data_IF_204709771859
#
_entry.id   IF_204709771859
#
_cell.length_a   1.000
_cell.length_b   1.000
_cell.length_c   1.000
_cell.angle_alpha   90.00
_cell.angle_beta   90.00
_cell.angle_gamma   90.00
#
_symmetry.space_group_name_H-M   'P 1'
#
loop_
_entity.id
_entity.type
_entity.pdbx_description
1 polymer ?
#
# COMPACT_ATOMS: atom_id res chain seq x y z
N UNK A 1 -12.04 -28.13 3.93
CA UNK A 1 -11.58 -28.04 2.94
C UNK A 1 -10.95 -27.02 3.20
N UNK A 2 -9.78 -26.43 2.97
CA UNK A 2 -9.59 -25.04 3.11
C UNK A 2 -9.31 -24.53 1.45
N UNK A 3 -10.54 -24.07 0.54
CA UNK A 3 -10.08 -22.92 -0.27
C UNK A 3 -8.96 -22.12 -0.46
N UNK A 4 -8.24 -22.05 -1.50
CA UNK A 4 -7.00 -21.77 -1.50
C UNK A 4 -7.97 -20.55 -2.28
N UNK A 5 -8.00 -19.44 -1.36
CA UNK A 5 -7.87 -18.21 -2.30
C UNK A 5 -6.49 -17.99 -2.60
N UNK A 6 -7.54 -17.89 -4.43
CA UNK A 6 -6.61 -18.06 -5.51
C UNK A 6 -5.90 -16.06 -4.84
N UNK A 7 -4.74 -15.85 -5.39
CA UNK A 7 -4.44 -14.65 -5.12
C UNK A 7 -4.67 -13.37 -5.75
N UNK A 8 -5.15 -12.59 -5.31
CA UNK A 8 -6.19 -10.91 -5.51
C UNK A 8 -5.41 -10.51 -6.36
N UNK A 9 -3.80 -10.60 -6.88
CA UNK A 9 -2.91 -10.24 -7.76
C UNK A 9 -2.26 -11.27 -8.19
N UNK A 10 -1.34 -10.97 -9.07
CA UNK A 10 -1.04 -12.62 -10.43
C UNK A 10 0.40 -12.59 -9.66
N UNK A 11 0.57 -12.48 -8.09
CA UNK A 11 2.46 -12.13 -7.38
C UNK A 11 1.55 -12.48 -5.79
N UNK A 12 1.97 -13.97 -5.46
CA UNK A 12 1.91 -14.25 -3.89
C UNK A 12 2.32 -13.12 -2.93
N UNK A 13 3.71 -12.55 -3.79
CA UNK A 13 4.47 -11.42 -2.54
C UNK A 13 3.94 -9.87 -2.53
N UNK A 14 3.38 -9.57 -3.89
CA UNK A 14 3.27 -8.26 -3.79
C UNK A 14 1.76 -8.61 -3.13
N UNK A 15 0.58 -9.71 -2.97
CA UNK A 15 -0.68 -9.72 -2.42
C UNK A 15 -0.05 -9.70 -1.23
N UNK A 16 0.57 -10.40 -0.61
CA UNK A 16 0.18 -10.69 1.10
C UNK A 16 1.23 -9.07 1.59
N UNK A 17 2.20 -8.45 0.50
CA UNK A 17 2.62 -6.93 0.89
C UNK A 17 1.43 -5.92 0.79
N UNK A 18 0.50 -6.19 -0.29
CA UNK A 18 -0.37 -5.28 -0.18
C UNK A 18 -1.73 -5.32 1.31
N UNK A 19 -2.09 -6.53 1.10
CA UNK A 19 -3.07 -7.49 2.00
C UNK A 19 -2.21 -6.79 3.74
N UNK A 20 -0.52 -6.83 3.79
CA UNK A 20 -0.30 -5.84 5.12
C UNK A 20 -0.29 -4.79 5.25
N UNK A 21 -0.01 -4.24 3.89
CA UNK A 21 -0.09 -2.93 3.96
C UNK A 21 -1.51 -1.96 4.32
N UNK A 22 -2.31 -2.65 3.75
CA UNK A 22 -3.80 -2.46 4.37
C UNK A 22 -4.31 -2.65 5.66
N UNK A 23 -3.91 -3.55 6.12
CA UNK A 23 -3.98 -4.18 7.35
C UNK A 23 -3.66 -2.82 8.62
N UNK A 24 -1.92 -2.44 8.09
CA UNK A 24 -1.78 -1.19 8.78
C UNK A 24 -2.21 -0.34 8.91
N UNK A 25 -2.93 0.33 7.62
CA UNK A 25 -3.48 1.20 7.24
C UNK A 25 -4.73 1.32 7.78
N UNK A 26 -5.60 0.53 8.62
CA UNK A 26 -6.95 0.61 8.41
C UNK A 26 -6.88 0.95 10.34
N UNK A 27 -5.50 -0.34 10.66
CA UNK A 27 -5.40 -0.42 12.26
C UNK A 27 -4.88 1.29 12.68
N UNK A 28 -4.23 1.93 11.60
CA UNK A 28 -3.76 3.66 11.94
C UNK A 28 -4.98 4.24 11.91
N UNK A 29 -5.86 4.15 10.73
CA UNK A 29 -7.54 4.72 10.61
C UNK A 29 -8.49 4.74 12.13
N UNK A 30 -8.19 3.38 12.47
CA UNK A 30 -8.95 3.15 13.47
C UNK A 30 -8.58 3.50 14.89
N UNK A 31 -7.13 3.97 15.36
CA UNK A 31 -6.60 4.47 16.05
C UNK A 31 -7.33 6.02 16.25
N UNK A 32 -7.50 6.76 15.40
CA UNK A 32 -8.09 8.14 15.68
C UNK A 32 -9.46 7.76 16.24
N UNK A 33 -8.62 8.87 17.78
CA UNK A 33 -10.06 8.93 18.77
C UNK A 33 -10.50 10.70 18.27
N UNK A 34 -10.39 11.62 17.64
CA UNK A 34 -11.15 12.29 17.19
C UNK A 34 -11.81 12.34 16.00
N UNK A 35 -12.79 13.28 16.06
CA UNK A 35 -13.71 13.38 15.41
C UNK A 35 -13.59 14.20 13.37
N UNK A 36 -12.75 15.15 13.76
CA UNK A 36 -12.24 15.90 12.65
C UNK A 36 -10.62 15.35 12.02
N UNK A 37 -10.17 14.65 12.85
CA UNK A 37 -8.89 13.47 12.66
C UNK A 37 -10.04 12.31 11.54
N UNK A 38 -10.74 11.44 12.07
CA UNK A 38 -11.17 10.92 11.57
C UNK A 38 -11.79 11.18 9.76
N UNK A 39 -12.59 12.33 10.36
CA UNK A 39 -13.24 12.99 8.82
C UNK A 39 -12.44 13.24 7.69
N UNK A 40 -11.13 14.12 8.49
CA UNK A 40 -10.16 14.54 7.28
C UNK A 40 -9.43 13.25 6.73
N UNK A 41 -9.69 11.95 7.66
CA UNK A 41 -8.68 10.50 6.65
C UNK A 41 -9.21 10.04 6.72
N UNK A 42 -11.04 9.85 6.23
CA UNK A 42 -11.95 9.17 6.09
C UNK A 42 -11.91 8.45 4.48
N UNK A 43 -10.86 9.76 4.06
CA UNK A 43 -10.91 9.30 2.02
C UNK A 43 -10.15 7.73 1.76
N UNK A 44 -8.94 7.59 3.23
CA UNK A 44 -7.82 6.64 3.15
C UNK A 44 -8.30 5.12 3.10
N UNK A 45 -9.81 5.28 3.59
CA UNK A 45 -9.95 3.86 3.82
C UNK A 45 -10.09 3.29 2.29
N UNK A 46 -10.56 3.76 1.20
CA UNK A 46 -10.58 4.02 -0.32
C UNK A 46 -9.29 3.37 -0.49
N UNK A 47 -8.29 4.05 -0.14
CA UNK A 47 -6.95 3.45 -0.25
C UNK A 47 -6.31 2.39 0.33
N UNK A 48 -6.90 2.08 1.40
CA UNK A 48 -6.45 1.05 1.88
C UNK A 48 -7.47 -0.42 1.08
N UNK A 49 -8.79 -0.13 0.66
CA UNK A 49 -9.24 -1.14 -0.43
C UNK A 49 -8.54 -1.13 -1.82
N UNK A 50 -8.03 -0.22 -2.03
CA UNK A 50 -7.23 -0.55 -3.28
C UNK A 50 -5.80 -1.17 -2.70
N UNK A 51 -4.82 -1.27 -1.74
CA UNK A 51 -4.20 -1.81 -1.84
C UNK A 51 -4.47 -3.43 -1.42
N UNK A 52 -5.63 -3.85 -1.31
CA UNK A 52 -5.95 -5.24 -1.26
C UNK A 52 -6.39 -5.82 -2.51
N UNK A 53 -7.08 -4.70 -3.02
CA UNK A 53 -7.65 -5.44 -4.67
C UNK A 53 -7.33 -4.53 -5.79
N UNK A 54 -6.82 -3.32 -6.00
CA UNK A 54 -6.01 -3.07 -6.84
C UNK A 54 -5.19 -3.37 -7.50
N UNK A 55 -4.66 -3.35 -9.02
CA UNK A 55 -3.36 -3.52 -9.70
C UNK A 55 -2.55 -2.80 -10.50
N UNK A 56 -1.57 -2.88 -10.50
CA UNK A 56 -0.63 -1.98 -11.40
C UNK A 56 -0.56 -0.62 -11.23
N UNK A 57 -0.91 0.11 -11.95
CA UNK A 57 -0.35 1.57 -11.62
C UNK A 57 -1.47 2.41 -10.65
N UNK A 58 -2.77 1.48 -10.75
CA UNK A 58 -4.03 1.82 -9.39
C UNK A 58 -3.38 1.60 -8.05
N UNK A 59 -3.02 0.27 -7.90
CA UNK A 59 -1.92 0.06 -6.77
C UNK A 59 -1.11 0.74 -6.45
N UNK A 60 -0.01 1.35 -7.35
CA UNK A 60 1.06 2.38 -7.27
C UNK A 60 0.83 3.30 -7.10
N UNK A 61 -0.22 3.94 -7.43
CA UNK A 61 -0.73 5.08 -6.92
C UNK A 61 -1.51 5.34 -5.58
N UNK A 62 -1.86 4.60 -5.31
CA UNK A 62 -2.56 4.38 -4.14
C UNK A 62 -1.57 4.34 -2.44
N UNK A 63 -0.71 3.56 -3.37
CA UNK A 63 0.76 3.59 -2.41
C UNK A 63 1.25 4.65 -2.07
N UNK A 64 1.64 5.28 -3.31
CA UNK A 64 2.43 6.72 -3.33
C UNK A 64 1.41 7.73 -2.66
N UNK A 65 0.67 7.67 -2.70
CA UNK A 65 -0.70 8.29 -1.76
C UNK A 65 -0.70 8.11 -0.73
N UNK A 66 -0.50 7.03 -0.17
CA UNK A 66 -0.15 7.12 1.19
C UNK A 66 0.63 7.26 2.04
N UNK A 67 2.02 6.89 1.04
CA UNK A 67 3.70 7.32 1.36
C UNK A 67 3.69 8.66 1.89
N UNK A 68 3.06 9.45 0.90
CA UNK A 68 3.27 11.27 0.80
C UNK A 68 2.26 11.57 2.28
N UNK A 69 1.20 11.40 2.46
CA UNK A 69 0.73 11.32 3.92
C UNK A 69 1.38 10.66 5.13
N UNK A 70 2.04 10.28 4.79
CA UNK A 70 3.21 9.61 6.43
C UNK A 70 4.38 10.85 5.95
N UNK A 71 4.52 12.11 5.31
CA UNK A 71 5.12 12.68 5.50
C UNK A 71 5.15 13.99 6.37
N UNK A 72 6.34 14.92 6.44
CA UNK A 72 5.89 15.82 7.25
C UNK A 72 5.18 16.39 7.55
N UNK A 73 4.72 16.89 8.64
CA UNK A 73 3.79 18.36 8.42
C UNK A 73 1.86 17.91 8.02
N UNK A 74 1.42 17.71 8.69
CA UNK A 74 0.02 17.59 9.05
C UNK A 74 -0.31 16.53 8.44
N UNK A 75 0.30 15.97 8.41
CA UNK A 75 -0.39 14.21 7.68
C UNK A 75 -0.33 13.16 8.72
N UNK A 76 -1.09 11.55 8.44
CA UNK A 76 -1.15 10.73 9.04
C UNK A 76 -0.27 10.51 10.09
N UNK A 77 1.39 10.74 10.06
CA UNK A 77 2.18 10.59 10.49
C UNK A 77 2.29 11.63 12.25
N UNK A 78 1.33 12.44 12.19
CA UNK A 78 1.19 13.45 13.37
C UNK A 78 0.38 13.12 14.48
N UNK A 79 -0.90 12.09 14.27
CA UNK A 79 -1.90 11.76 14.85
C UNK A 79 -1.79 10.16 15.06
N UNK A 80 -1.14 9.20 14.36
CA UNK A 80 -0.97 7.85 14.63
C UNK A 80 0.43 8.01 15.32
N UNK A 81 0.49 6.68 16.28
CA UNK A 81 1.75 6.56 16.43
C UNK A 81 3.04 6.13 15.94
N UNK A 82 3.72 6.52 16.12
CA UNK A 82 5.55 6.50 15.62
C UNK A 82 5.72 5.19 15.03
N UNK A 83 5.66 3.86 16.04
CA UNK A 83 5.64 2.69 15.51
C UNK A 83 4.87 2.39 14.25
N UNK A 84 3.41 2.41 14.49
CA UNK A 84 2.60 2.21 13.61
C UNK A 84 2.86 2.89 12.19
N UNK A 85 3.10 4.04 12.41
CA UNK A 85 4.16 5.14 10.85
C UNK A 85 5.21 4.40 10.35
N UNK A 86 5.86 3.88 11.24
CA UNK A 86 7.39 3.13 10.98
C UNK A 86 7.05 1.78 9.89
N UNK A 87 6.19 1.20 10.34
CA UNK A 87 5.62 -0.59 10.01
C UNK A 87 5.10 -0.23 8.60
N UNK A 88 3.61 1.14 8.61
CA UNK A 88 3.42 1.34 7.72
C UNK A 88 4.16 1.78 6.32
N UNK A 89 4.76 2.25 6.92
CA UNK A 89 5.93 3.22 5.55
C UNK A 89 7.01 2.12 4.83
N UNK A 90 7.44 1.37 6.00
CA UNK A 90 8.05 -0.29 5.32
C UNK A 90 7.46 -1.18 4.90
N UNK A 91 6.25 -1.14 4.60
CA UNK A 91 4.95 -1.98 4.23
C UNK A 91 4.73 -1.54 2.45
N UNK A 92 4.83 -0.18 2.74
CA UNK A 92 4.33 0.68 1.23
C UNK A 92 5.89 0.39 0.40
N UNK A 93 6.94 0.42 1.44
CA UNK A 93 8.14 0.66 0.56
C UNK A 93 8.03 -0.86 -0.08
N UNK A 94 7.74 -1.75 0.63
CA UNK A 94 8.01 -3.09 0.06
C UNK A 94 7.02 -3.65 -0.72
N UNK A 95 5.82 -2.95 -0.75
CA UNK A 95 5.18 -2.90 -2.33
C UNK A 95 5.38 -2.22 -3.32
N UNK A 96 6.13 -0.85 -3.47
CA UNK A 96 6.57 -0.14 -4.37
C UNK A 96 7.73 -1.15 -4.60
N UNK A 97 8.28 -1.42 -3.97
CA UNK A 97 9.79 -2.33 -4.69
C UNK A 97 9.22 -3.62 -5.30
N UNK A 98 8.78 -4.12 -5.11
CA UNK A 98 7.97 -5.02 -5.45
C UNK A 98 7.03 -5.29 -7.25
N UNK A 99 7.03 -3.18 -6.80
CA UNK A 99 6.39 -2.99 -7.98
C UNK A 99 7.37 -2.68 -9.51
N UNK A 100 8.28 -1.85 -8.65
CA UNK A 100 9.41 -1.33 -9.74
C UNK A 100 10.60 -2.29 -10.11
N UNK A 101 10.59 -3.13 -9.04
CA UNK A 101 11.08 -4.76 -10.04
C UNK A 101 10.66 -4.66 -10.96
N UNK A 102 9.19 -5.08 -11.01
CA UNK A 102 8.41 -5.85 -11.72
C UNK A 102 8.50 -4.95 -13.20
N UNK A 103 8.31 -3.84 -13.08
CA UNK A 103 8.43 -3.01 -14.06
C UNK A 103 9.92 -2.92 -14.67
N UNK A 104 10.84 -3.07 -14.27
CA UNK A 104 12.82 -3.14 -14.26
C UNK A 104 12.53 -4.37 -15.82
N UNK A 105 11.78 -5.62 -14.98
CA UNK A 105 12.03 -6.75 -15.91
C UNK A 105 11.29 -6.95 -16.99
N UNK A 106 10.15 -6.14 -17.01
CA UNK A 106 9.41 -5.93 -18.31
C UNK A 106 10.37 -5.28 -19.33
N UNK A 107 10.65 -4.35 -19.02
CA UNK A 107 11.76 -3.49 -19.90
C UNK A 107 12.34 -4.18 -19.96
N UNK A 108 13.19 -4.93 -19.71
CA UNK A 108 14.82 -5.48 -19.70
C UNK A 108 14.10 -6.89 -20.64
N UNK A 109 13.44 -7.66 -20.41
CA UNK A 109 12.09 -8.45 -21.69
C UNK A 109 11.85 -7.96 -22.87
N UNK A 110 11.65 -6.78 -23.10
CA UNK A 110 11.44 -5.99 -24.17
C UNK A 110 12.63 -5.12 -25.06
N UNK A 111 13.64 -5.34 -24.17
CA UNK A 111 14.83 -4.67 -25.21
C UNK A 111 15.48 -6.03 -25.72
N UNK A 112 15.43 -7.09 -24.97
CA UNK A 112 15.89 -8.50 -25.54
C UNK A 112 15.05 -9.12 -26.65
N UNK A 113 13.62 -8.76 -26.93
CA UNK A 113 13.32 -9.41 -27.96
C UNK A 113 13.75 -8.40 -29.70
N UNK A 114 14.19 -7.32 -29.42
CA UNK A 114 14.63 -6.33 -30.58
C UNK A 114 15.95 -6.60 -30.76
N UNK A 115 16.89 -7.43 -30.69
CA UNK A 115 17.82 -7.81 -31.39
C UNK A 115 18.18 -9.30 -32.19
#
# INVERSE_FOLDING_TARGET
MAERELPRHADHALDRAGLHAAQLLERALDQLVDAAQRARFAPYRALAADLRDARGEALRRSAVTIRAALGPGDGLADVVDAAAVTELREALDLVLRILNRRSALRGRVSVADEH
#
